data_IF_491285067743
#
_entry.id   IF_491285067743
#
_cell.length_a   1.000
_cell.length_b   1.000
_cell.length_c   1.000
_cell.angle_alpha   90.00
_cell.angle_beta   90.00
_cell.angle_gamma   90.00
#
_symmetry.space_group_name_H-M   'P 1'
#
loop_
_entity.id
_entity.type
_entity.pdbx_description
1 polymer ?
#
# COMPACT_ATOMS: atom_id res chain seq x y z
N UNK A 1 -10.83 6.29 6.35
CA UNK A 1 -10.55 6.36 5.06
C UNK A 1 -9.72 5.14 4.12
N UNK A 2 -10.50 5.23 2.81
CA UNK A 2 -9.41 4.19 2.73
C UNK A 2 -8.34 4.68 1.38
N UNK A 3 -7.38 4.19 2.04
CA UNK A 3 -6.64 4.97 0.69
C UNK A 3 -5.77 3.83 -0.79
N UNK A 4 -5.87 4.47 -1.83
CA UNK A 4 -5.16 3.24 -2.72
C UNK A 4 -3.65 3.68 -3.17
N UNK A 5 -3.20 2.60 -2.86
CA UNK A 5 -1.54 2.95 -3.00
C UNK A 5 -1.07 1.83 -4.10
N UNK A 6 -0.16 2.38 -4.42
CA UNK A 6 0.81 1.10 -5.43
C UNK A 6 1.99 0.96 -4.39
N UNK A 7 2.59 -0.35 -4.65
CA UNK A 7 3.54 -0.68 -3.90
C UNK A 7 4.11 -2.10 -5.08
N UNK A 8 5.60 -1.96 -4.49
CA UNK A 8 6.24 -3.31 -5.40
C UNK A 8 6.31 -3.94 -4.98
N UNK A 9 6.83 -4.91 -5.77
CA UNK A 9 6.29 -7.18 -5.52
C UNK A 9 7.32 -7.38 -4.26
N UNK A 10 8.38 -6.76 -4.73
CA UNK A 10 9.33 -6.97 -2.98
C UNK A 10 8.36 -6.31 -1.83
N UNK A 11 8.14 -5.79 -1.32
CA UNK A 11 7.18 -4.72 -0.22
C UNK A 11 6.33 -5.67 -0.35
N UNK A 12 5.54 -5.95 -0.83
CA UNK A 12 4.03 -6.80 -1.52
C UNK A 12 4.04 -8.33 -0.81
N UNK A 13 5.10 -8.83 -1.48
CA UNK A 13 5.72 -10.56 -0.72
C UNK A 13 5.98 -10.44 0.41
N UNK A 14 6.53 -9.11 1.22
CA UNK A 14 6.95 -9.17 2.56
C UNK A 14 5.90 -9.04 3.19
N UNK A 15 5.05 -8.01 3.32
CA UNK A 15 3.59 -8.19 3.64
C UNK A 15 2.97 -9.29 3.45
N UNK A 16 2.37 -10.10 2.43
CA UNK A 16 2.02 -11.12 2.69
C UNK A 16 2.31 -12.57 3.14
N UNK A 17 4.23 -12.79 3.34
CA UNK A 17 4.35 -13.79 4.03
C UNK A 17 4.79 -13.35 5.91
N UNK A 18 3.97 -11.93 6.31
CA UNK A 18 3.99 -11.42 7.54
C UNK A 18 5.46 -11.02 8.03
N UNK A 19 6.08 -11.04 6.93
CA UNK A 19 7.92 -10.34 7.30
C UNK A 19 8.13 -8.72 7.49
N UNK A 20 6.95 -8.15 6.87
CA UNK A 20 6.63 -6.45 6.91
C UNK A 20 5.25 -6.56 7.27
N UNK A 21 5.56 -5.82 8.45
CA UNK A 21 3.97 -5.49 9.23
C UNK A 21 3.69 -4.31 9.52
N UNK A 22 4.42 -3.40 8.38
CA UNK A 22 4.57 -1.79 8.43
C UNK A 22 4.81 -1.06 7.30
N UNK A 23 4.19 -0.05 7.21
CA UNK A 23 4.01 0.76 5.52
C UNK A 23 5.25 1.78 5.97
N UNK A 24 5.89 2.29 5.16
CA UNK A 24 6.45 3.66 5.30
C UNK A 24 6.40 4.27 3.82
N UNK A 25 5.25 6.02 3.97
CA UNK A 25 5.07 6.51 3.18
C UNK A 25 5.17 8.12 3.04
N UNK A 26 5.07 8.77 2.16
CA UNK A 26 5.30 9.98 2.05
C UNK A 26 3.61 10.17 3.26
N UNK A 27 3.87 11.04 4.04
CA UNK A 27 2.54 11.47 4.44
C UNK A 27 2.09 12.96 4.35
N UNK A 28 1.44 12.65 2.23
CA UNK A 28 0.71 13.53 1.99
C UNK A 28 -0.62 12.94 1.72
N UNK A 29 -1.33 12.06 2.52
CA UNK A 29 -2.73 11.94 2.51
C UNK A 29 -3.34 11.76 3.61
N UNK A 30 -2.93 12.36 4.98
CA UNK A 30 -2.93 12.63 6.20
C UNK A 30 -3.38 10.85 6.89
N UNK A 31 -2.81 9.98 6.92
CA UNK A 31 -2.81 8.85 7.51
C UNK A 31 -3.05 8.78 8.53
N UNK A 32 -4.35 8.10 9.37
CA UNK A 32 -4.87 8.06 10.58
C UNK A 32 -5.07 6.87 11.41
N UNK A 33 -4.72 6.14 12.43
CA UNK A 33 -5.07 5.12 12.83
C UNK A 33 -6.89 4.62 12.66
N UNK A 34 -7.08 3.31 11.82
CA UNK A 34 -8.37 3.03 11.48
C UNK A 34 -8.75 3.31 9.88
N UNK A 35 -7.69 3.99 9.35
CA UNK A 35 -7.64 3.82 7.62
C UNK A 35 -7.25 2.67 7.31
N UNK A 36 -8.07 2.39 5.98
CA UNK A 36 -7.52 1.41 5.63
C UNK A 36 -6.37 1.62 4.07
N UNK A 37 -5.99 0.69 4.10
CA UNK A 37 -4.77 0.51 2.99
C UNK A 37 -5.07 -0.15 1.70
N UNK A 38 -5.66 0.21 0.39
CA UNK A 38 -5.31 -0.69 -0.52
C UNK A 38 -4.40 -1.19 -1.20
N UNK A 39 -3.39 -1.63 -0.93
CA UNK A 39 -2.23 -1.77 -1.79
C UNK A 39 -2.11 -2.53 -3.27
N UNK A 40 -1.87 -2.04 -4.05
CA UNK A 40 -2.13 -2.46 -5.04
C UNK A 40 -0.50 -2.68 -5.90
N UNK A 41 -0.22 -4.45 -6.05
CA UNK A 41 1.10 -4.44 -6.46
C UNK A 41 1.28 -3.78 -7.95
N UNK A 42 2.56 -3.08 -8.33
CA UNK A 42 2.53 -2.45 -9.18
C UNK A 42 4.43 -2.56 -9.88
N UNK A 43 4.59 -2.93 -11.28
CA UNK A 43 5.35 -3.34 -11.65
C UNK A 43 6.55 -2.00 -12.00
N UNK A 44 7.83 -2.31 -12.14
CA UNK A 44 7.75 -0.45 -12.48
C UNK A 44 8.04 -0.26 -14.06
N UNK A 45 7.37 -1.21 -15.09
CA UNK A 45 6.98 -1.09 -16.25
C UNK A 45 5.57 -0.53 -16.12
N UNK A 46 5.55 0.13 -15.23
CA UNK A 46 4.12 0.53 -15.06
C UNK A 46 2.65 -0.30 -15.23
N UNK A 47 2.88 -1.33 -15.01
CA UNK A 47 1.72 -2.49 -14.84
C UNK A 47 1.21 -2.99 -13.38
N UNK A 48 -0.03 -2.83 -13.12
CA UNK A 48 -0.35 -3.33 -11.90
C UNK A 48 -0.26 -5.14 -12.66
N UNK A 49 -0.08 -5.96 -11.20
CA UNK A 49 -0.32 -7.67 -11.34
C UNK A 49 -1.37 -8.03 -11.37
N UNK A 50 -2.41 -7.31 -10.59
CA UNK A 50 -3.78 -7.82 -9.99
C UNK A 50 -3.68 -8.07 -8.85
N UNK A 51 -2.32 -8.28 -8.02
CA UNK A 51 -2.63 -8.90 -6.73
C UNK A 51 -2.59 -7.84 -6.15
N UNK A 52 -3.44 -7.73 -5.01
CA UNK A 52 -3.68 -6.76 -4.04
C UNK A 52 -4.15 -7.08 -2.73
N UNK A 53 -3.95 -6.00 -1.76
CA UNK A 53 -3.83 -6.93 -0.40
C UNK A 53 -5.00 -5.28 0.43
N UNK A 54 -5.85 -5.67 1.06
CA UNK A 54 -6.47 -4.76 1.92
C UNK A 54 -5.84 -4.70 3.55
N UNK A 55 -5.79 -3.70 3.91
CA UNK A 55 -4.59 -3.77 4.86
C UNK A 55 -5.52 -2.81 5.84
N UNK A 56 -5.40 -2.73 7.47
CA UNK A 56 -6.17 -1.48 8.39
C UNK A 56 -4.71 -1.00 9.00
N UNK A 57 -4.85 0.32 9.11
CA UNK A 57 -3.58 1.08 10.20
C UNK A 57 -3.95 0.82 11.39
N UNK A 58 -2.96 0.39 12.09
CA UNK A 58 -3.17 0.07 13.78
C UNK A 58 -2.09 1.17 14.51
N UNK A 59 -1.70 1.73 13.80
CA UNK A 59 -0.54 3.02 14.23
C UNK A 59 0.30 3.89 13.33
N UNK A 60 0.45 5.03 13.46
CA UNK A 60 1.13 5.74 12.85
C UNK A 60 1.74 6.32 13.56
N UNK A 61 3.59 6.56 13.03
CA UNK A 61 4.28 6.77 13.45
C UNK A 61 4.98 7.85 13.14
N UNK A 62 4.74 9.70 13.42
CA UNK A 62 5.85 10.62 12.74
C UNK A 62 6.92 11.17 13.53
N UNK A 63 7.37 10.81 13.61
CA UNK A 63 8.84 10.89 14.39
C UNK A 63 10.32 11.34 13.94
N UNK A 64 10.84 11.71 15.20
CA UNK A 64 12.55 11.95 14.72
C UNK A 64 13.59 11.48 13.79
N UNK A 65 12.82 9.88 14.43
CA UNK A 65 13.33 8.70 13.21
C UNK A 65 12.86 8.08 12.06
N UNK A 66 11.94 9.21 11.48
CA UNK A 66 11.14 8.94 10.42
C UNK A 66 11.69 9.99 9.23
N UNK A 67 11.85 9.52 8.28
CA UNK A 67 12.43 10.70 7.10
C UNK A 67 11.15 11.80 7.33
N UNK A 68 12.02 13.03 6.70
CA UNK A 68 10.94 14.08 6.66
C UNK A 68 9.41 13.79 6.01
N UNK A 69 8.62 14.39 6.77
CA UNK A 69 7.87 14.98 5.66
C UNK A 69 7.11 12.99 5.54
N UNK A 70 7.65 12.04 6.26
CA UNK A 70 6.85 10.59 6.02
C UNK A 70 6.52 9.81 7.37
N UNK A 71 5.88 9.19 7.51
CA UNK A 71 5.47 8.53 8.28
C UNK A 71 5.57 6.86 8.21
N UNK A 72 5.60 6.33 9.33
CA UNK A 72 5.39 4.72 9.37
C UNK A 72 4.34 4.18 10.11
N UNK A 73 3.72 3.37 9.29
CA UNK A 73 2.75 2.98 9.86
C UNK A 73 2.44 1.14 9.80
N UNK A 74 2.16 0.53 11.42
CA UNK A 74 1.70 -0.42 11.69
C UNK A 74 0.63 -0.55 10.81
N UNK A 75 0.24 -2.10 10.43
CA UNK A 75 -0.15 -2.48 9.61
C UNK A 75 -0.89 -3.86 9.81
N UNK A 76 -2.10 -3.91 9.35
CA UNK A 76 -2.79 -5.21 9.92
C UNK A 76 -3.29 -5.80 8.57
N UNK A 77 -2.96 -7.16 7.93
CA UNK A 77 -3.63 -7.70 6.55
C UNK A 77 -4.85 -8.20 7.06
N UNK A 78 -6.18 -7.57 5.93
CA UNK A 78 -7.25 -7.74 6.85
C UNK A 78 -7.68 -8.84 5.73
N UNK A 79 -7.07 -8.93 3.91
CA UNK A 79 -7.19 -9.80 2.64
C UNK A 79 -6.73 -9.65 1.86
N UNK A 80 -6.56 -10.18 1.08
CA UNK A 80 -5.61 -10.11 -0.27
C UNK A 80 -6.52 -10.78 -1.54
N UNK A 81 -6.50 -10.71 -2.94
CA UNK A 81 -6.72 -11.30 -3.91
C UNK A 81 -6.06 -11.27 -4.77
N UNK A 82 -6.52 -11.96 -6.13
CA UNK A 82 -6.11 -11.71 -7.43
C UNK A 82 -7.23 -11.27 -8.43
N UNK A 83 -6.51 -9.52 -8.84
CA UNK A 83 -7.69 -9.70 -9.75
C UNK A 83 -7.70 -10.16 -11.27
N UNK A 84 -8.54 -10.19 -12.25
CA UNK A 84 -8.57 -11.21 -13.46
C UNK A 84 -8.15 -9.99 -14.34
N UNK A 85 -7.17 -10.39 -15.59
CA UNK A 85 -6.60 -9.61 -16.08
C UNK A 85 -7.57 -8.73 -16.45
N UNK A 86 -8.63 -9.37 -17.15
CA UNK A 86 -9.43 -8.36 -17.98
C UNK A 86 -8.88 -6.71 -17.02
N UNK A 87 -9.70 -6.71 -16.02
CA UNK A 87 -9.83 -5.69 -15.58
C UNK A 87 -8.68 -4.92 -15.59
N UNK A 88 -7.49 -4.91 -15.78
CA UNK A 88 -6.40 -4.17 -15.87
C UNK A 88 -6.75 -3.81 -17.14
N UNK A 89 -7.57 -3.85 -18.81
CA UNK A 89 -7.76 -3.42 -19.56
C UNK A 89 -8.37 -1.95 -19.46
N UNK A 90 -9.04 -2.32 -18.26
CA UNK A 90 -10.03 -0.91 -17.99
C UNK A 90 -9.43 0.11 -17.54
N UNK A 91 -8.02 -0.38 -17.15
CA UNK A 91 -7.84 0.39 -17.14
C UNK A 91 -7.57 1.84 -16.65
N UNK A 92 -7.55 2.09 -15.91
CA UNK A 92 -7.98 3.19 -15.18
C UNK A 92 -6.62 4.13 -14.46
N UNK A 93 -6.52 3.77 -14.03
CA UNK A 93 -5.56 4.71 -13.41
C UNK A 93 -5.47 5.40 -12.53
N UNK A 94 -5.06 5.84 -12.34
CA UNK A 94 -5.06 6.42 -11.38
C UNK A 94 -3.95 6.62 -10.86
N UNK A 95 -3.14 6.73 -10.76
CA UNK A 95 -2.57 7.34 -9.96
C UNK A 95 -1.28 7.52 -8.85
N UNK A 96 -0.92 7.52 -8.43
CA UNK A 96 -0.30 7.65 -8.07
C UNK A 96 -0.05 7.84 -7.15
N UNK A 97 0.65 7.75 -6.31
CA UNK A 97 1.08 7.89 -5.66
C UNK A 97 2.61 7.19 -5.52
N UNK A 98 2.91 7.16 -4.13
CA UNK A 98 4.31 6.82 -3.82
C UNK A 98 4.67 5.47 -3.55
N UNK A 99 5.51 4.88 -3.17
CA UNK A 99 5.92 3.63 -2.84
C UNK A 99 6.84 3.92 -1.69
#
# INVERSE_FOLDING_TARGET
MLHELKIYPMHFNDILKNNKNFEVRKDDRLYEVGDYLYLREYLPADEYTGKEILAKVLYVYRGELCLQDHCIMAIEVLDWWTVQSESKKIGVATDMGCF
#
